data_IF_625907929096
#
_entry.id   IF_625907929096
#
_cell.length_a   1.000
_cell.length_b   1.000
_cell.length_c   1.000
_cell.angle_alpha   90.00
_cell.angle_beta   90.00
_cell.angle_gamma   90.00
#
_symmetry.space_group_name_H-M   'P 1'
#
loop_
_entity.id
_entity.type
_entity.pdbx_description
1 polymer ?
#
# COMPACT_ATOMS: atom_id res chain seq x y z
N UNK A 1 -1.32 -17.92 4.79
CA UNK A 1 -0.96 -17.31 3.70
C UNK A 1 -1.35 -18.67 2.88
N UNK A 2 -2.56 -18.73 2.33
CA UNK A 2 -3.38 -20.19 1.48
C UNK A 2 -2.17 -21.12 0.83
N UNK A 3 -2.53 -22.17 1.23
CA UNK A 3 -2.37 -23.60 0.61
C UNK A 3 -2.22 -23.07 -1.06
N UNK A 4 -2.87 -22.57 -1.63
CA UNK A 4 -3.14 -21.80 -2.92
C UNK A 4 -1.93 -21.44 -4.04
N UNK A 5 -1.04 -20.55 -3.02
CA UNK A 5 0.05 -19.86 -3.64
C UNK A 5 1.05 -20.44 -3.49
N UNK A 6 1.41 -21.43 -2.68
CA UNK A 6 2.60 -22.46 -2.39
C UNK A 6 2.22 -23.15 -3.43
N UNK A 7 1.62 -23.79 -3.78
CA UNK A 7 1.54 -24.97 -4.22
C UNK A 7 1.89 -24.64 -6.45
N UNK A 8 1.93 -23.52 -6.65
CA UNK A 8 2.42 -23.10 -7.92
C UNK A 8 3.86 -22.91 -7.86
N UNK A 9 5.16 -22.61 -6.86
CA UNK A 9 6.13 -22.42 -6.56
C UNK A 9 6.25 -20.41 -7.02
N UNK A 10 5.17 -19.92 -6.78
CA UNK A 10 5.37 -18.65 -6.58
C UNK A 10 5.96 -18.35 -5.03
N UNK A 11 7.15 -17.96 -5.21
CA UNK A 11 8.11 -17.10 -3.98
C UNK A 11 7.70 -15.80 -3.98
N UNK A 12 7.28 -14.96 -4.45
CA UNK A 12 6.98 -13.12 -3.97
C UNK A 12 5.40 -13.19 -5.22
N UNK A 13 4.75 -12.46 -4.87
CA UNK A 13 3.72 -11.58 -6.22
C UNK A 13 3.56 -10.10 -5.52
N UNK A 14 3.33 -9.72 -6.79
CA UNK A 14 3.23 -8.31 -6.43
C UNK A 14 2.03 -7.93 -7.43
N UNK A 15 1.01 -6.85 -6.93
CA UNK A 15 0.12 -6.71 -7.47
C UNK A 15 -0.35 -5.24 -7.81
N UNK A 16 -0.96 -4.76 -8.66
CA UNK A 16 -1.56 -3.03 -8.48
C UNK A 16 -2.96 -3.52 -8.59
N UNK A 17 -3.73 -2.95 -7.08
CA UNK A 17 -5.32 -3.10 -7.09
C UNK A 17 -5.49 -1.64 -6.70
N UNK A 18 -6.81 -1.75 -7.00
CA UNK A 18 -7.92 -0.53 -6.34
C UNK A 18 -8.27 -0.82 -4.90
N UNK A 19 -8.52 -0.25 -4.06
CA UNK A 19 -8.81 0.32 -2.70
C UNK A 19 -9.04 -1.30 -1.83
N UNK A 20 -10.87 -1.21 -2.49
CA UNK A 20 -11.33 -2.56 -2.18
C UNK A 20 -10.36 -3.96 -2.10
N UNK A 21 -9.42 -4.34 -3.16
CA UNK A 21 -8.96 -5.47 -3.29
C UNK A 21 -7.83 -5.37 -2.21
N UNK A 22 -7.24 -4.20 -1.58
CA UNK A 22 -6.28 -4.06 -1.18
C UNK A 22 -7.10 -4.10 0.34
N UNK A 23 -7.90 -3.57 1.01
CA UNK A 23 -8.41 -3.82 2.29
C UNK A 23 -8.97 -4.81 2.40
N UNK A 24 -9.08 -6.16 1.38
CA UNK A 24 -9.63 -7.40 1.78
C UNK A 24 -8.30 -8.08 1.86
N UNK A 25 -7.30 -7.84 1.07
CA UNK A 25 -6.19 -8.60 1.21
C UNK A 25 -5.53 -8.11 2.65
N UNK A 26 -5.73 -6.94 3.06
CA UNK A 26 -5.10 -6.77 4.69
C UNK A 26 -6.28 -7.64 5.42
N UNK A 27 -7.80 -7.56 5.33
CA UNK A 27 -8.46 -8.52 6.60
C UNK A 27 -8.23 -9.78 6.93
N UNK A 28 -7.60 -10.45 5.84
CA UNK A 28 -7.27 -11.86 5.44
C UNK A 28 -5.67 -12.17 5.78
N UNK A 29 -5.41 -10.92 6.05
CA UNK A 29 -3.81 -11.12 6.09
C UNK A 29 -3.06 -11.99 5.50
N UNK A 30 -3.30 -11.71 4.23
CA UNK A 30 -2.43 -11.90 2.93
C UNK A 30 -1.42 -10.98 2.48
N UNK A 31 -1.50 -9.47 2.94
CA UNK A 31 -0.72 -8.64 2.20
C UNK A 31 0.73 -8.59 3.18
N UNK A 32 1.69 -9.02 3.01
CA UNK A 32 3.00 -8.91 4.02
C UNK A 32 3.80 -7.31 3.73
N UNK A 33 3.59 -6.99 2.65
CA UNK A 33 4.29 -5.95 2.44
C UNK A 33 3.02 -4.39 1.45
N UNK A 34 3.46 -3.12 1.88
CA UNK A 34 2.36 -2.72 1.07
C UNK A 34 2.96 -1.07 0.64
N UNK A 35 3.68 -1.13 -0.78
CA UNK A 35 4.15 0.08 -1.29
C UNK A 35 2.70 1.32 -1.53
N UNK A 36 3.35 2.31 -1.30
CA UNK A 36 2.61 3.54 -1.06
C UNK A 36 3.11 4.82 -2.21
N UNK A 37 2.69 5.35 -3.18
CA UNK A 37 3.47 6.79 -3.71
C UNK A 37 2.14 7.87 -3.84
N UNK A 38 2.79 8.87 -2.79
CA UNK A 38 1.99 10.16 -2.74
C UNK A 38 2.47 11.17 -3.32
N UNK A 39 1.62 11.65 -4.11
CA UNK A 39 2.49 12.89 -4.74
C UNK A 39 1.89 13.93 -4.01
N UNK A 40 2.94 15.26 -4.00
CA UNK A 40 2.65 16.16 -3.27
C UNK A 40 1.74 17.38 -3.84
N UNK A 41 0.44 16.89 -4.03
CA UNK A 41 -0.85 17.44 -3.96
C UNK A 41 -1.62 17.53 -3.74
N UNK A 42 -3.26 18.43 -3.56
CA UNK A 42 -4.21 18.01 -2.81
C UNK A 42 -5.08 17.51 -4.13
N UNK A 43 -6.08 16.84 -3.76
CA UNK A 43 -6.82 16.04 -4.79
C UNK A 43 -8.20 15.64 -3.86
N UNK A 44 -8.84 16.38 -4.17
CA UNK A 44 -9.71 16.28 -3.47
C UNK A 44 -11.78 16.56 -3.96
N UNK A 45 -12.49 15.66 -4.27
CA UNK A 45 -13.89 16.02 -4.38
C UNK A 45 -14.96 14.35 -4.40
N UNK A 46 -15.53 14.38 -4.21
CA UNK A 46 -16.79 13.05 -4.64
C UNK A 46 -16.20 11.90 -5.36
N UNK A 47 -15.69 12.35 -6.21
CA UNK A 47 -14.79 11.69 -7.35
C UNK A 47 -13.89 10.84 -7.50
N UNK A 48 -12.93 11.30 -6.53
CA UNK A 48 -11.64 10.09 -6.03
C UNK A 48 -11.99 9.24 -4.89
N UNK A 49 -12.03 8.13 -5.18
CA UNK A 49 -11.65 7.23 -4.50
C UNK A 49 -10.12 6.80 -4.04
N UNK A 50 -10.43 6.95 -2.50
CA UNK A 50 -8.87 6.92 -1.43
C UNK A 50 -8.58 5.11 -1.44
N UNK A 51 -7.05 5.78 -1.52
CA UNK A 51 -6.35 4.71 -1.38
C UNK A 51 -7.05 3.29 -0.49
N UNK A 52 -7.17 3.54 0.37
CA UNK A 52 -7.85 2.96 1.71
C UNK A 52 -9.08 4.00 2.07
N UNK A 53 -9.94 3.20 1.93
CA UNK A 53 -11.95 3.83 2.32
C UNK A 53 -11.89 3.31 3.48
N UNK A 54 -11.36 2.61 4.68
CA UNK A 54 -11.51 2.18 5.78
C UNK A 54 -12.09 1.64 6.01
N UNK A 55 -13.33 1.81 5.71
CA UNK A 55 -15.37 1.47 5.73
C UNK A 55 -14.79 -0.15 5.93
N UNK A 56 -13.90 -0.77 5.17
CA UNK A 56 -14.19 -2.56 4.90
C UNK A 56 -13.17 -2.95 5.85
N UNK A 57 -12.66 -2.39 6.82
CA UNK A 57 -11.41 -2.64 7.67
C UNK A 57 -12.30 -3.39 8.65
N UNK A 58 -12.07 -4.96 8.81
CA UNK A 58 -12.89 -5.48 10.01
C UNK A 58 -11.72 -5.67 11.67
N UNK A 59 -10.62 -5.19 11.47
CA UNK A 59 -9.73 -5.49 12.66
C UNK A 59 -8.91 -4.64 12.57
N UNK A 60 -8.38 -4.60 13.76
CA UNK A 60 -7.06 -3.56 14.60
C UNK A 60 -5.94 -3.95 13.50
N UNK A 61 -5.00 -3.16 12.46
CA UNK A 61 -4.19 -3.55 11.98
C UNK A 61 -2.91 -2.44 12.42
N UNK A 62 -1.86 -2.81 12.60
CA UNK A 62 -0.75 -2.52 12.71
C UNK A 62 0.41 -2.29 12.21
N UNK A 63 0.36 -1.82 10.97
CA UNK A 63 1.67 -1.46 9.97
C UNK A 63 2.85 -0.67 10.55
N UNK A 64 4.08 -1.64 10.27
CA UNK A 64 5.41 -0.71 10.43
C UNK A 64 5.54 0.43 9.33
N UNK A 65 5.96 1.00 9.25
CA UNK A 65 6.72 1.97 8.18
C UNK A 65 7.95 1.58 8.26
N UNK A 66 8.92 1.00 7.47
CA UNK A 66 9.96 0.58 7.32
C UNK A 66 10.96 1.86 6.11
N UNK A 67 10.44 2.65 5.41
CA UNK A 67 11.53 3.21 4.32
C UNK A 67 10.49 4.03 4.30
N UNK A 68 11.08 5.56 3.84
CA UNK A 68 10.58 6.49 3.30
C UNK A 68 11.52 6.60 1.88
N UNK A 69 11.01 7.57 0.63
CA UNK A 69 12.15 7.49 -0.38
C UNK A 69 11.65 8.88 -0.67
N UNK A 70 11.97 9.71 -1.34
CA UNK A 70 11.57 11.24 -1.62
C UNK A 70 12.25 11.69 -3.03
N UNK A 71 11.16 11.84 -3.56
CA UNK A 71 11.80 12.23 -5.29
C UNK A 71 12.30 13.34 -5.45
N UNK A 72 12.97 13.73 -5.41
CA UNK A 72 13.53 14.92 -6.08
C UNK A 72 14.70 15.37 -6.97
N UNK A 73 13.97 15.85 -7.95
CA UNK A 73 15.21 16.13 -9.46
C UNK A 73 16.33 17.09 -9.23
N UNK A 74 16.97 17.09 -8.81
CA UNK A 74 18.37 17.55 -8.25
C UNK A 74 18.68 18.98 -6.98
N UNK A 75 19.64 19.16 -7.00
CA UNK A 75 19.60 20.22 -6.28
C UNK A 75 18.69 21.67 -6.06
N UNK A 76 18.29 21.75 -5.20
CA UNK A 76 16.76 23.00 -4.68
C UNK A 76 15.73 23.14 -5.48
N UNK A 77 15.18 21.19 -5.86
CA UNK A 77 13.75 21.30 -6.50
C UNK A 77 13.34 21.29 -5.05
N UNK A 78 11.74 21.02 -5.40
CA UNK A 78 10.61 20.61 -4.55
C UNK A 78 10.56 18.98 -4.59
N UNK A 79 10.34 18.49 -3.56
CA UNK A 79 10.26 17.30 -3.10
C UNK A 79 8.75 16.81 -4.26
N UNK A 80 8.45 16.01 -5.37
CA UNK A 80 7.18 16.09 -6.08
C UNK A 80 5.94 14.38 -5.38
N UNK A 81 7.11 13.69 -4.94
CA UNK A 81 6.83 12.30 -4.70
C UNK A 81 7.47 12.11 -3.51
N UNK A 82 6.35 11.41 -2.75
CA UNK A 82 6.88 10.69 -1.19
C UNK A 82 6.69 9.04 -1.58
N UNK A 83 7.56 8.24 -1.71
CA UNK A 83 7.26 6.65 -1.58
C UNK A 83 7.21 6.33 0.04
N UNK A 84 6.37 5.43 0.62
CA UNK A 84 6.53 4.80 1.77
C UNK A 84 6.12 3.65 1.27
N UNK A 85 7.14 2.50 2.56
CA UNK A 85 6.84 0.81 2.27
C UNK A 85 6.68 0.60 3.88
N UNK A 86 5.30 -0.21 4.08
CA UNK A 86 4.50 -0.57 5.22
C UNK A 86 4.85 -2.12 5.00
N UNK A 87 5.30 -2.65 6.59
CA UNK A 87 5.32 -4.06 6.46
C UNK A 87 3.56 -4.72 7.59
N UNK A 88 2.93 -5.89 7.45
CA UNK A 88 2.20 -6.30 8.06
C UNK A 88 2.87 -7.15 8.95
N UNK A 89 2.46 -6.56 10.24
CA UNK A 89 3.41 -7.99 11.16
C UNK A 89 1.65 -8.84 11.37
N UNK A 90 2.47 -10.05 11.23
CA UNK A 90 1.73 -11.24 11.47
C UNK A 90 1.14 -11.95 12.71
#
# INVERSE_FOLDING_TARGET
>A
MDKYINNMGFKIVYFIAGPKIVEDMINKGLLDTLFCTMSMNIVGNNIFDTFIRGDILRRDIRPFLMNIFLSGEGKGKKIKQVFYKFNFGK
#
